data_IF_952693470051
#
_entry.id   IF_952693470051
#
_cell.length_a   1.000
_cell.length_b   1.000
_cell.length_c   1.000
_cell.angle_alpha   90.00
_cell.angle_beta   90.00
_cell.angle_gamma   90.00
#
_symmetry.space_group_name_H-M   'P 1'
#
loop_
_entity.id
_entity.type
_entity.pdbx_description
1 polymer ?
#
# COMPACT_ATOMS: atom_id res chain seq x y z
N UNK A 1 -2.37 -18.83 -2.15
CA UNK A 1 -2.15 -18.03 -2.60
C UNK A 1 -1.39 -16.40 -2.35
N UNK A 2 -2.39 -15.96 -1.57
CA UNK A 2 -2.90 -14.71 -0.76
C UNK A 2 -1.92 -15.32 0.81
N UNK A 3 -2.21 -16.25 1.34
CA UNK A 3 -1.04 -16.14 2.19
C UNK A 3 0.14 -16.45 2.20
N UNK A 4 0.63 -17.01 1.15
CA UNK A 4 2.15 -17.35 0.37
C UNK A 4 3.11 -15.83 0.10
N UNK A 5 1.76 -14.84 -0.22
CA UNK A 5 2.81 -13.65 -0.44
C UNK A 5 2.18 -12.43 0.87
N UNK A 6 1.61 -13.30 1.89
CA UNK A 6 2.02 -12.26 2.91
C UNK A 6 2.75 -12.62 3.41
N UNK A 7 2.88 -13.97 3.76
CA UNK A 7 4.06 -14.82 4.37
C UNK A 7 5.36 -14.85 3.75
N UNK A 8 5.53 -14.23 2.61
CA UNK A 8 6.78 -13.63 1.84
C UNK A 8 6.95 -12.29 1.94
N UNK A 9 6.27 -11.22 2.75
CA UNK A 9 6.20 -9.92 2.74
C UNK A 9 6.42 -10.17 4.33
N UNK A 10 6.26 -11.08 5.20
CA UNK A 10 6.10 -10.66 6.55
C UNK A 10 7.09 -11.53 7.36
N UNK A 11 7.98 -12.18 6.84
CA UNK A 11 8.83 -13.28 7.45
C UNK A 11 10.33 -13.17 6.63
N UNK A 12 10.36 -12.83 5.26
CA UNK A 12 11.14 -12.98 4.54
C UNK A 12 12.35 -11.76 4.80
N UNK A 13 13.34 -11.60 4.84
CA UNK A 13 14.20 -9.97 5.01
C UNK A 13 14.08 -9.58 3.71
N UNK A 14 14.28 -7.97 4.10
CA UNK A 14 13.94 -7.10 3.09
C UNK A 14 15.01 -7.22 2.03
N UNK A 15 15.58 -7.13 0.79
CA UNK A 15 14.74 -6.74 -0.11
C UNK A 15 14.19 -8.28 -0.71
N UNK A 16 14.27 -9.37 0.17
CA UNK A 16 13.79 -10.31 -0.59
C UNK A 16 12.43 -10.82 -0.83
N UNK A 17 11.77 -10.56 0.13
CA UNK A 17 10.34 -10.63 0.72
C UNK A 17 9.29 -9.50 -0.32
N UNK A 18 9.67 -8.88 -0.28
CA UNK A 18 9.36 -7.76 -1.49
C UNK A 18 9.59 -8.30 -3.45
N UNK A 19 10.64 -8.42 -3.55
CA UNK A 19 11.38 -9.39 -4.67
C UNK A 19 10.58 -10.81 -4.83
N UNK A 20 10.67 -11.33 -3.73
CA UNK A 20 9.37 -12.70 -3.99
C UNK A 20 7.74 -12.48 -4.36
N UNK A 21 7.65 -11.42 -3.95
CA UNK A 21 6.20 -11.10 -4.21
C UNK A 21 6.31 -10.69 -5.96
N UNK A 22 6.83 -9.47 -5.82
CA UNK A 22 7.44 -8.98 -7.38
C UNK A 22 7.03 -9.53 -8.53
N UNK A 23 8.17 -11.12 -8.47
CA UNK A 23 8.31 -12.12 -9.54
C UNK A 23 6.75 -13.10 -9.75
N UNK A 24 5.94 -12.69 -8.82
CA UNK A 24 4.75 -13.00 -8.98
C UNK A 24 3.44 -12.78 -9.62
N UNK A 25 3.88 -11.49 -10.07
CA UNK A 25 2.76 -10.32 -11.19
C UNK A 25 2.31 -11.24 -12.05
N UNK A 26 3.15 -12.17 -13.22
CA UNK A 26 2.65 -12.93 -14.02
C UNK A 26 1.39 -13.44 -14.28
N UNK A 27 1.45 -14.23 -12.42
CA UNK A 27 0.33 -15.06 -12.17
C UNK A 27 -0.89 -14.19 -12.37
N UNK A 28 -0.66 -12.62 -11.94
CA UNK A 28 -1.93 -12.14 -12.15
C UNK A 28 -2.63 -11.35 -12.89
N UNK A 29 -1.51 -11.30 -14.16
CA UNK A 29 -1.71 -10.51 -15.43
C UNK A 29 -3.17 -10.25 -16.07
N UNK A 30 -4.16 -11.57 -15.83
CA UNK A 30 -5.28 -11.25 -16.70
C UNK A 30 -6.21 -11.48 -15.35
N UNK A 31 -5.95 -10.51 -13.98
CA UNK A 31 -6.90 -10.87 -13.12
C UNK A 31 -7.19 -10.08 -12.67
N UNK A 32 -6.11 -8.96 -12.66
CA UNK A 32 -5.97 -7.56 -11.51
C UNK A 32 -6.30 -6.42 -12.80
N UNK A 33 -6.53 -5.51 -12.30
CA UNK A 33 -6.87 -4.26 -12.62
C UNK A 33 -5.94 -3.57 -12.74
N UNK A 34 -5.54 -3.73 -13.95
CA UNK A 34 -3.99 -2.78 -14.00
C UNK A 34 -4.05 -1.22 -13.97
N UNK A 35 -4.84 -0.79 -15.28
CA UNK A 35 -5.32 0.68 -14.99
C UNK A 35 -6.70 0.65 -15.20
N UNK A 36 -7.99 2.04 -14.24
CA UNK A 36 -8.54 2.09 -14.49
C UNK A 36 -9.26 3.38 -14.68
N UNK A 37 -10.38 3.90 -14.92
CA UNK A 37 -10.61 5.49 -14.61
C UNK A 37 -11.77 4.95 -13.90
N UNK A 38 -12.49 5.33 -12.35
CA UNK A 38 -12.98 6.22 -12.00
C UNK A 38 -13.27 7.36 -11.04
N UNK A 39 -13.52 8.46 -11.60
CA UNK A 39 -13.06 9.57 -10.89
C UNK A 39 -13.84 9.55 -9.45
N UNK A 40 -14.73 9.15 -8.98
CA UNK A 40 -15.17 9.26 -7.94
C UNK A 40 -14.69 8.28 -6.46
N UNK A 41 -13.98 6.92 -7.28
CA UNK A 41 -13.31 6.79 -6.19
C UNK A 41 -11.79 7.33 -5.84
N UNK A 42 -11.19 7.90 -6.78
CA UNK A 42 -10.13 8.20 -7.22
C UNK A 42 -10.19 9.73 -6.20
N UNK A 43 -11.53 10.27 -6.23
CA UNK A 43 -11.08 11.63 -5.44
C UNK A 43 -12.16 11.17 -3.55
N UNK A 44 -12.18 9.77 -3.26
CA UNK A 44 -12.59 9.47 -2.49
C UNK A 44 -11.03 9.16 -1.87
N UNK A 45 -10.12 8.53 -2.58
CA UNK A 45 -9.05 7.72 -2.12
C UNK A 45 -8.14 8.85 -2.04
N UNK A 46 -8.50 10.51 -2.81
CA UNK A 46 -7.51 11.49 -2.18
C UNK A 46 -7.35 12.21 -1.17
N UNK A 47 -9.21 12.05 -0.86
CA UNK A 47 -9.67 12.39 0.53
C UNK A 47 -9.32 12.00 1.99
N UNK A 48 -9.58 10.73 1.67
CA UNK A 48 -8.92 9.89 2.53
C UNK A 48 -7.66 9.81 2.89
N UNK A 49 -6.48 9.59 1.85
CA UNK A 49 -5.28 9.99 1.85
C UNK A 49 -4.90 11.48 2.55
N UNK A 50 -5.36 12.44 2.23
CA UNK A 50 -5.17 13.71 2.44
C UNK A 50 -5.28 13.55 4.09
N UNK A 51 -6.96 13.25 4.50
CA UNK A 51 -6.95 13.41 5.79
C UNK A 51 -5.72 12.40 6.92
N UNK A 52 -5.85 10.87 5.90
CA UNK A 52 -5.00 10.29 7.11
C UNK A 52 -3.39 10.63 7.10
N UNK A 53 -2.65 11.53 6.22
CA UNK A 53 -1.98 12.40 6.35
C UNK A 53 -1.34 13.33 7.18
N UNK A 54 -2.09 14.02 7.35
CA UNK A 54 -2.37 15.01 8.11
C UNK A 54 -2.67 14.39 9.83
N UNK A 55 -3.54 13.59 9.72
CA UNK A 55 -3.53 12.93 11.23
C UNK A 55 -2.39 12.61 11.26
N UNK A 56 -1.73 11.68 10.52
CA UNK A 56 -0.32 11.42 11.37
C UNK A 56 0.78 11.97 11.17
N UNK A 57 0.70 12.95 9.94
CA UNK A 57 1.82 14.34 10.50
C UNK A 57 1.90 14.86 11.74
N UNK A 58 0.60 14.99 12.34
CA UNK A 58 0.22 15.47 13.39
C UNK A 58 0.29 14.84 14.49
N UNK A 59 -0.15 13.40 14.60
CA UNK A 59 0.23 12.59 15.97
C UNK A 59 1.22 12.20 16.19
N UNK A 60 2.25 11.52 15.01
CA UNK A 60 3.55 10.68 14.99
C UNK A 60 4.72 11.57 14.52
N UNK A 61 4.36 12.37 13.36
CA UNK A 61 5.19 13.55 12.89
C UNK A 61 6.36 12.07 11.68
N UNK A 62 7.47 12.88 11.00
CA UNK A 62 8.42 12.64 10.51
C UNK A 62 9.29 11.52 11.23
N UNK A 63 9.48 10.10 10.34
CA UNK A 63 10.54 9.23 11.12
C UNK A 63 11.69 9.31 11.41
N UNK A 64 12.31 8.97 12.51
CA UNK A 64 13.89 9.60 12.98
C UNK A 64 14.73 8.55 12.31
N UNK A 65 14.36 7.91 11.31
CA UNK A 65 15.22 7.14 10.39
C UNK A 65 15.23 7.43 9.39
N UNK A 66 16.45 7.07 8.16
CA UNK A 66 15.95 7.13 6.66
C UNK A 66 16.29 5.83 5.79
N UNK A 67 15.80 5.29 5.55
CA UNK A 67 15.53 4.03 4.65
C UNK A 67 16.24 4.16 3.81
N UNK A 68 16.29 3.11 2.77
CA UNK A 68 16.86 3.36 1.80
C UNK A 68 15.50 3.59 0.67
N UNK A 69 15.94 4.48 -0.14
CA UNK A 69 15.04 5.52 -1.12
C UNK A 69 14.26 4.19 -2.09
N UNK A 70 15.21 3.67 -2.82
CA UNK A 70 14.69 2.58 -3.49
C UNK A 70 14.00 1.51 -2.66
N UNK A 71 13.97 0.78 -1.78
CA UNK A 71 13.27 -0.31 -1.27
C UNK A 71 11.51 0.19 -0.85
N UNK A 72 11.58 1.65 0.02
CA UNK A 72 10.70 2.41 0.20
C UNK A 72 9.74 2.82 -0.89
N UNK A 73 10.87 3.93 -2.03
CA UNK A 73 9.37 4.23 -2.83
C UNK A 73 9.34 3.13 -4.23
N UNK A 74 10.12 2.50 -4.47
CA UNK A 74 9.65 1.38 -5.56
C UNK A 74 9.42 0.18 -5.20
N UNK A 75 10.06 -0.66 -4.59
CA UNK A 75 10.12 -2.41 -4.09
C UNK A 75 8.53 -2.86 -2.93
N UNK A 76 8.67 -1.49 -1.97
CA UNK A 76 7.40 -1.61 -1.39
C UNK A 76 6.54 -1.40 -1.83
N UNK A 77 6.30 0.00 -2.35
CA UNK A 77 4.93 -0.12 -2.94
C UNK A 77 4.41 -1.27 -3.79
N UNK A 78 5.26 -1.70 -4.58
CA UNK A 78 5.10 -2.32 -5.86
C UNK A 78 4.51 -3.96 -4.83
N UNK A 79 5.60 -4.37 -3.95
CA UNK A 79 5.32 -5.57 -3.70
C UNK A 79 3.89 -5.65 -2.56
N UNK A 80 3.69 -4.44 -1.84
CA UNK A 80 2.65 -3.72 -1.11
C UNK A 80 1.61 -3.67 -1.54
N UNK A 81 1.27 -3.06 -2.45
CA UNK A 81 0.32 -2.57 -3.43
C UNK A 81 -0.34 -4.21 -4.11
N UNK A 82 0.41 -5.00 -4.38
CA UNK A 82 0.52 -6.71 -4.99
C UNK A 82 -0.72 -7.50 -3.78
N UNK A 83 -0.19 -7.67 -2.63
CA UNK A 83 -0.43 -8.37 -1.99
C UNK A 83 -1.54 -8.01 -1.11
N UNK A 84 -1.62 -6.53 -1.01
CA UNK A 84 -3.13 -5.74 0.19
C UNK A 84 -4.28 -5.52 -0.74
N UNK A 85 -3.66 -5.15 -2.38
CA UNK A 85 -4.93 -4.42 -2.81
C UNK A 85 -5.04 -5.53 -4.27
N UNK A 86 -3.84 -5.81 -5.49
CA UNK A 86 -4.83 -6.27 -6.48
C UNK A 86 -4.96 -8.09 -6.28
N UNK A 87 -3.86 -8.44 -5.67
CA UNK A 87 -4.27 -9.46 -5.53
C UNK A 87 -6.07 -10.03 -4.24
N UNK A 88 -6.09 -9.76 -3.22
CA UNK A 88 -7.18 -9.60 -2.50
C UNK A 88 -8.53 -9.46 -3.65
N UNK A 89 -8.61 -8.31 -3.95
CA UNK A 89 -9.55 -7.85 -4.89
C UNK A 89 -10.03 -8.44 -6.13
N UNK A 90 -8.29 -9.76 -6.67
CA UNK A 90 -8.33 -10.50 -7.81
C UNK A 90 -9.10 -11.95 -6.98
N UNK A 91 -8.97 -12.40 -6.21
CA UNK A 91 -9.29 -13.36 -5.35
C UNK A 91 -10.16 -13.78 -4.48
N UNK A 92 -10.62 -13.13 -3.62
CA UNK A 92 -11.64 -12.73 -2.63
C UNK A 92 -12.95 -12.11 -2.88
N UNK A 93 -13.86 -12.34 -2.84
CA UNK A 93 -15.05 -11.95 -3.10
C UNK A 93 -15.27 -10.35 -1.93
N UNK A 94 -16.07 -9.51 -1.93
CA UNK A 94 -16.68 -8.83 -1.11
C UNK A 94 -17.68 -9.09 -0.13
N UNK A 95 -17.68 -8.91 0.90
CA UNK A 95 -16.53 -7.72 1.44
C UNK A 95 -14.95 -8.72 2.27
N UNK A 96 -14.92 -9.71 1.78
CA UNK A 96 -13.86 -10.05 2.37
C UNK A 96 -12.08 -9.40 1.68
N UNK A 97 -12.22 -8.68 0.47
CA UNK A 97 -11.27 -8.46 -0.03
C UNK A 97 -11.08 -7.07 0.31
N UNK A 98 -11.91 -6.20 0.94
CA UNK A 98 -12.13 -5.29 1.27
C UNK A 98 -11.19 -5.23 2.99
N UNK A 99 -11.77 -6.06 3.57
CA UNK A 99 -11.24 -6.47 4.71
C UNK A 99 -9.98 -7.03 5.21
N UNK A 100 -9.25 -7.34 4.04
CA UNK A 100 -7.86 -7.97 3.79
C UNK A 100 -7.32 -6.40 3.44
N UNK A 101 -8.13 -5.77 1.99
CA UNK A 101 -6.85 -4.37 2.02
C UNK A 101 -6.76 -3.49 3.26
N UNK A 102 -7.72 -3.57 3.86
CA UNK A 102 -7.70 -2.39 4.97
C UNK A 102 -7.43 -2.64 6.13
N UNK A 103 -8.34 -3.44 7.02
CA UNK A 103 -8.18 -4.29 8.46
C UNK A 103 -6.97 -4.47 8.65
N UNK A 104 -6.69 -5.91 7.40
CA UNK A 104 -5.69 -6.62 7.70
C UNK A 104 -4.02 -6.30 7.76
N UNK A 105 -4.28 -4.97 6.56
CA UNK A 105 -3.14 -3.94 6.28
C UNK A 105 -2.69 -3.30 7.48
N UNK A 106 -3.78 -2.80 8.20
CA UNK A 106 -3.85 -2.00 9.17
C UNK A 106 -3.06 -2.57 10.48
N UNK A 107 -3.70 -4.00 10.85
CA UNK A 107 -3.59 -4.97 12.04
C UNK A 107 -1.67 -5.13 12.04
N UNK A 108 -1.26 -5.07 10.98
CA UNK A 108 0.07 -5.47 10.23
C UNK A 108 1.21 -4.10 10.98
N UNK A 109 0.67 -2.64 11.24
CA UNK A 109 1.12 -1.72 11.85
C UNK A 109 0.98 -1.84 13.39
N UNK A 110 1.62 -2.10 14.04
CA UNK A 110 1.10 -2.09 15.51
C UNK A 110 1.02 -0.70 16.18
N UNK A 111 2.28 -0.42 15.47
CA UNK A 111 2.25 0.93 16.24
C UNK A 111 1.12 2.28 15.72
N UNK A 112 -0.05 2.03 14.69
CA UNK A 112 -0.91 3.05 14.38
C UNK A 112 -1.49 2.25 13.42
N UNK A 113 -2.43 0.95 14.34
CA UNK A 113 -3.20 0.48 13.40
C UNK A 113 -4.70 0.94 12.56
N UNK A 114 -5.03 1.63 13.56
CA UNK A 114 -5.91 2.76 12.46
C UNK A 114 -6.01 3.85 11.66
N UNK A 115 -4.68 4.32 11.78
CA UNK A 115 -4.00 5.38 10.87
C UNK A 115 -3.76 4.37 9.22
N UNK A 116 -3.06 3.32 10.17
CA UNK A 116 -2.13 2.35 8.66
C UNK A 116 -3.67 1.75 7.65
N UNK A 117 -4.98 1.81 8.20
CA UNK A 117 -5.87 1.37 7.94
C UNK A 117 -6.74 2.31 7.37
N UNK A 118 -6.75 3.92 7.50
CA UNK A 118 -6.72 5.25 6.83
C UNK A 118 -6.00 4.62 5.35
N UNK A 119 -4.96 4.82 5.96
CA UNK A 119 -4.10 4.67 4.16
C UNK A 119 -4.78 3.41 3.28
N UNK A 120 -4.46 2.15 4.16
CA UNK A 120 -4.95 1.01 3.38
C UNK A 120 -6.60 0.94 2.41
N UNK A 121 -7.60 2.29 3.15
CA UNK A 121 -8.54 2.52 2.52
C UNK A 121 -8.04 3.39 1.60
N UNK A 122 -7.43 4.34 1.63
CA UNK A 122 -7.73 5.44 0.66
C UNK A 122 -6.58 4.67 -0.70
N UNK A 123 -5.70 3.75 -0.74
CA UNK A 123 -5.16 3.31 -1.46
C UNK A 123 -6.44 1.83 -2.13
N UNK A 124 -6.77 1.33 -1.32
CA UNK A 124 -8.18 0.26 -2.03
C UNK A 124 -8.80 0.72 -2.68
N UNK A 125 -9.67 2.40 -2.33
CA UNK A 125 -10.52 3.02 -3.14
C UNK A 125 -9.26 3.42 -4.26
N UNK A 126 -8.04 3.87 -4.20
CA UNK A 126 -7.48 4.56 -5.18
C UNK A 126 -7.04 3.19 -6.41
N UNK A 127 -7.60 2.31 -5.80
CA UNK A 127 -6.87 0.76 -6.74
C UNK A 127 -8.10 0.28 -7.57
N UNK A 128 -9.49 0.45 -6.34
CA UNK A 128 -10.56 0.30 -7.33
C UNK A 128 -11.09 2.02 -8.43
N UNK A 129 -9.98 2.69 -8.52
CA UNK A 129 -10.32 3.89 -8.94
C UNK A 129 -9.15 4.11 -10.59
N UNK A 130 -8.54 3.78 -10.04
CA UNK A 130 -7.18 4.13 -11.02
C UNK A 130 -6.28 2.78 -11.26
N UNK A 131 -6.88 1.63 -10.70
CA UNK A 131 -5.94 0.16 -10.80
C UNK A 131 -4.62 0.06 -9.94
N UNK A 132 -3.67 -0.60 -10.04
CA UNK A 132 -3.06 -1.10 -9.55
C UNK A 132 -1.36 -0.35 -10.01
N UNK A 133 -1.21 0.40 -11.00
CA UNK A 133 -0.47 1.24 -11.61
C UNK A 133 -0.66 2.79 -10.75
N UNK A 134 -1.50 3.04 -10.08
CA UNK A 134 -2.21 4.36 -9.19
C UNK A 134 -2.18 3.95 -7.65
N UNK A 135 -2.57 2.90 -7.97
CA UNK A 135 -2.31 2.82 -6.10
C UNK A 135 -1.05 2.40 -5.87
N UNK A 136 -0.03 2.03 -6.09
CA UNK A 136 1.57 1.58 -6.24
C UNK A 136 2.21 3.16 -6.50
N UNK A 137 1.60 4.31 -7.69
CA UNK A 137 1.92 5.14 -7.54
C UNK A 137 1.57 6.38 -6.54
N UNK A 138 0.54 6.50 -5.77
CA UNK A 138 -0.03 6.97 -4.46
C UNK A 138 1.10 6.18 -3.59
N UNK A 139 1.23 4.61 -2.97
CA UNK A 139 2.07 4.59 -2.14
C UNK A 139 3.54 4.98 -2.58
N UNK A 140 4.10 4.76 -3.57
CA UNK A 140 5.44 5.72 -3.58
C UNK A 140 4.77 6.95 -3.68
N UNK A 141 4.72 7.94 -3.61
CA UNK A 141 4.53 9.19 -3.79
C UNK A 141 4.11 9.53 -1.53
N UNK A 142 3.89 8.92 -1.19
CA UNK A 142 3.64 9.28 0.36
C UNK A 142 4.74 8.86 0.96
N UNK A 143 5.39 7.63 0.67
CA UNK A 143 6.71 7.11 1.33
C UNK A 143 7.95 7.96 0.92
N UNK A 144 7.66 8.77 -0.72
CA UNK A 144 8.76 9.93 -0.87
C UNK A 144 8.05 11.04 -0.41
N UNK A 145 7.14 11.53 0.42
CA UNK A 145 6.97 12.35 0.94
C UNK A 145 7.30 12.40 2.30
N UNK A 146 7.40 11.08 3.30
CA UNK A 146 7.70 10.54 4.25
C UNK A 146 8.87 11.17 4.61
N UNK A 147 9.66 10.23 3.59
CA UNK A 147 11.27 10.04 3.06
C UNK A 147 11.84 11.61 3.18
N UNK A 148 11.00 12.66 2.43
CA UNK A 148 11.84 13.83 2.12
C UNK A 148 11.98 14.92 3.43
N UNK A 149 10.70 14.47 4.21
CA UNK A 149 10.26 15.25 6.11
C UNK A 149 11.41 14.69 6.75
N UNK A 150 11.18 13.57 6.97
CA UNK A 150 12.60 12.72 7.73
C UNK A 150 14.12 13.06 7.02
N UNK A 151 14.84 13.38 5.86
CA UNK A 151 15.80 13.79 5.57
C UNK A 151 15.84 15.04 5.96
N UNK A 152 15.06 16.38 6.05
CA UNK A 152 14.84 17.48 6.01
C UNK A 152 15.37 17.68 8.01
N UNK A 153 14.96 16.73 8.04
CA UNK A 153 14.86 16.94 9.93
C UNK A 153 17.01 16.94 10.75
N UNK A 154 17.56 16.45 9.45
CA UNK A 154 19.23 15.93 9.92
C UNK A 154 20.02 17.71 9.28
#
# INVERSE_FOLDING_TARGET
MLLVLLVALAFFPKPLGEVAVITTIPLFKKRIAWTKFSPTYIALSLAVFTTAFVLDYLAMGPPSYIPAWWDVVVLTPLAEELVFRAAPFALLPPPASWIFAVVVFGALHPANPLLASLYGLALALMYRGGGYVASVALHAFNNLIWLTLAASRL
#
